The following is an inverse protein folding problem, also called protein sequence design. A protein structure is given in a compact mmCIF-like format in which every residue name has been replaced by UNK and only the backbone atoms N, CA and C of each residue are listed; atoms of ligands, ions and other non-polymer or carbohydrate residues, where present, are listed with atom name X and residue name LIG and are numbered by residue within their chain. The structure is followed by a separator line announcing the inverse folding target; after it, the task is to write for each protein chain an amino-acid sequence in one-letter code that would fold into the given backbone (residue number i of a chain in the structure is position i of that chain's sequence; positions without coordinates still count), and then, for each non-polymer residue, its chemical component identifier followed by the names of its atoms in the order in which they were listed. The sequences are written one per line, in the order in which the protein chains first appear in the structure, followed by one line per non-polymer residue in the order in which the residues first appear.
data_IF_433179772300
#
_entry.id   IF_433179772300
#
_cell.length_a   1.000
_cell.length_b   1.000
_cell.length_c   1.000
_cell.angle_alpha   90.00
_cell.angle_beta   90.00
_cell.angle_gamma   90.00
#
_symmetry.space_group_name_H-M   'P 1'
#
loop_
_entity.id
_entity.type
_entity.pdbx_description
1 polymer ?
#
# COMPACT_ATOMS: atom_id res chain seq x y z
N UNK A 1 -32.41 15.61 28.05
CA UNK A 1 -31.29 15.54 26.99
C UNK A 1 -30.24 14.31 27.74
N UNK A 2 -29.92 13.29 26.93
CA UNK A 2 -28.84 12.72 27.23
C UNK A 2 -27.94 13.17 26.73
N UNK A 3 -26.55 13.15 27.91
CA UNK A 3 -25.35 13.98 27.63
C UNK A 3 -24.76 13.29 26.99
N UNK A 4 -24.05 13.44 25.90
CA UNK A 4 -23.41 12.65 25.11
C UNK A 4 -21.44 12.68 25.55
N UNK A 5 -21.81 11.87 26.64
CA UNK A 5 -20.47 11.91 27.20
C UNK A 5 -19.68 10.52 26.56
N UNK A 6 -18.24 11.01 26.05
CA UNK A 6 -17.57 10.18 25.05
C UNK A 6 -17.45 9.22 25.73
N UNK A 7 -17.24 7.88 26.22
CA UNK A 7 -17.19 6.24 26.83
C UNK A 7 -16.00 6.37 26.92
N UNK A 8 -15.62 6.04 28.45
CA UNK A 8 -14.31 6.13 29.21
C UNK A 8 -13.28 5.03 28.35
N UNK A 9 -13.55 4.25 27.70
CA UNK A 9 -12.81 2.88 26.61
C UNK A 9 -12.62 3.44 25.33
N UNK A 10 -13.48 4.40 24.96
CA UNK A 10 -12.70 5.16 23.52
C UNK A 10 -11.52 6.10 23.81
N UNK A 11 -12.47 7.02 25.18
CA UNK A 11 -10.87 7.76 25.25
C UNK A 11 -9.52 6.76 25.91
N UNK A 12 -9.53 6.23 26.22
CA UNK A 12 -8.62 5.36 26.30
C UNK A 12 -8.09 4.72 25.25
N UNK A 13 -8.31 4.40 24.26
CA UNK A 13 -8.35 3.67 22.82
C UNK A 13 -7.96 4.57 22.15
N UNK A 14 -8.25 5.91 22.38
CA UNK A 14 -7.54 6.90 21.49
C UNK A 14 -6.10 7.45 22.28
N UNK A 15 -6.20 7.54 23.39
CA UNK A 15 -5.19 7.88 24.20
C UNK A 15 -3.48 6.82 23.60
N UNK A 16 -4.21 5.65 23.18
CA UNK A 16 -2.65 4.51 23.41
C UNK A 16 -2.69 4.37 21.58
N UNK A 17 -3.58 4.68 20.41
CA UNK A 17 -3.62 5.17 18.88
C UNK A 17 -2.90 6.35 19.44
N UNK A 18 -2.77 7.32 20.10
CA UNK A 18 -2.18 9.01 19.88
C UNK A 18 -0.37 8.38 20.13
N UNK A 19 -0.37 7.80 21.23
CA UNK A 19 0.84 7.22 21.54
C UNK A 19 1.51 6.23 20.23
N UNK A 20 0.97 4.84 20.02
CA UNK A 20 1.78 4.48 19.09
C UNK A 20 1.82 5.16 17.39
N UNK A 21 1.00 6.36 17.19
CA UNK A 21 1.49 6.78 15.84
C UNK A 21 2.17 7.73 16.06
N UNK A 22 2.54 8.65 17.49
CA UNK A 22 3.97 9.13 17.38
C UNK A 22 5.23 8.24 17.32
N UNK A 23 4.97 6.71 18.11
CA UNK A 23 6.51 6.21 18.05
C UNK A 23 6.08 5.61 16.22
N UNK A 24 5.12 5.19 15.82
CA UNK A 24 5.70 4.56 14.74
C UNK A 24 5.87 5.89 13.58
N UNK A 25 5.83 7.22 13.42
CA UNK A 25 6.18 8.50 12.94
C UNK A 25 7.64 8.54 13.00
N UNK A 26 8.04 8.54 14.46
CA UNK A 26 9.72 8.51 14.87
C UNK A 26 10.32 6.85 14.12
N UNK A 27 9.52 5.96 14.10
CA UNK A 27 10.35 4.95 13.48
C UNK A 27 10.21 4.99 12.08
N UNK A 28 9.71 5.44 11.42
CA UNK A 28 9.54 5.84 9.78
C UNK A 28 10.31 6.72 9.09
N UNK A 29 10.84 7.90 10.17
CA UNK A 29 11.44 8.93 10.37
C UNK A 29 10.92 10.37 9.97
N UNK A 30 9.69 10.13 10.12
CA UNK A 30 8.73 11.01 9.83
C UNK A 30 8.47 12.21 11.65
N UNK A 31 9.16 11.79 13.07
CA UNK A 31 9.00 12.11 14.12
C UNK A 31 9.40 13.41 13.87
N UNK A 32 10.07 14.04 13.21
CA UNK A 32 9.84 15.72 13.71
C UNK A 32 9.03 16.27 13.09
N UNK A 33 7.97 15.66 12.19
CA UNK A 33 7.05 16.94 11.55
C UNK A 33 6.38 17.90 11.89
N UNK A 34 6.60 17.82 13.56
CA UNK A 34 6.06 18.69 14.35
C UNK A 34 6.83 19.73 14.71
N UNK A 35 8.11 19.92 14.15
CA UNK A 35 9.35 20.78 14.48
C UNK A 35 9.64 21.46 12.97
N UNK A 36 9.28 21.03 12.22
CA UNK A 36 10.06 21.53 10.92
C UNK A 36 9.61 22.60 10.60
N UNK A 37 10.50 23.48 10.36
CA UNK A 37 10.49 24.96 10.05
C UNK A 37 9.86 24.91 8.70
N UNK A 38 8.61 25.09 8.48
CA UNK A 38 8.11 25.78 7.04
C UNK A 38 9.34 26.33 6.33
N UNK A 39 9.62 25.95 4.89
CA UNK A 39 10.64 26.97 4.44
C UNK A 39 10.06 28.25 3.96
N UNK A 40 10.61 29.58 4.12
CA UNK A 40 10.35 30.95 4.29
C UNK A 40 9.33 30.82 2.96
N UNK A 41 9.21 30.23 1.91
CA UNK A 41 8.82 30.35 0.66
C UNK A 41 7.32 29.07 0.50
N UNK A 42 6.94 28.39 1.60
CA UNK A 42 6.28 27.56 1.83
C UNK A 42 4.60 28.58 0.77
N UNK A 43 4.40 29.07 -0.32
CA UNK A 43 2.99 29.48 -0.91
C UNK A 43 1.88 28.57 -0.31
N UNK A 44 0.77 29.05 0.64
CA UNK A 44 0.18 28.78 1.53
C UNK A 44 -1.15 28.50 0.06
N UNK A 45 -1.74 27.59 0.08
CA UNK A 45 -2.48 27.19 -1.61
C UNK A 45 -3.87 27.70 -1.01
N UNK A 46 -3.84 29.52 -1.54
CA UNK A 46 -4.85 29.93 -1.82
C UNK A 46 -5.46 29.05 -2.78
N UNK A 47 -6.98 28.21 -2.44
CA UNK A 47 -7.52 27.66 -3.56
C UNK A 47 -8.73 28.68 -4.15
N UNK A 48 -7.92 29.72 -4.99
CA UNK A 48 -8.18 30.10 -5.92
C UNK A 48 -8.73 29.33 -7.73
N UNK A 49 -9.97 28.88 -7.42
CA UNK A 49 -10.36 27.81 -8.42
C UNK A 49 -10.64 28.33 -10.05
N UNK A 50 -8.94 28.00 -10.39
CA UNK A 50 -8.59 27.81 -11.73
C UNK A 50 -8.35 26.40 -11.59
N UNK A 51 -9.43 25.55 -11.57
CA UNK A 51 -8.97 23.94 -12.05
C UNK A 51 -8.95 23.97 -13.26
N UNK A 52 -7.94 23.87 -13.80
CA UNK A 52 -7.78 23.42 -15.23
C UNK A 52 -9.02 22.42 -15.95
N UNK A 53 -9.40 23.32 -17.01
CA UNK A 53 -10.88 22.96 -17.54
C UNK A 53 -10.67 22.12 -18.45
N UNK A 54 -10.91 20.41 -18.61
CA UNK A 54 -10.49 19.55 -19.42
C UNK A 54 -10.94 19.85 -21.11
N UNK A 55 -10.32 20.27 -22.23
CA UNK A 55 -10.85 20.55 -22.91
C UNK A 55 -11.76 20.25 -23.54
N UNK A 56 -13.33 20.19 -23.89
CA UNK A 56 -14.27 19.69 -24.71
C UNK A 56 -13.74 18.82 -25.29
N UNK A 57 -14.68 17.20 -25.28
CA UNK A 57 -14.29 16.49 -25.82
C UNK A 57 -14.22 16.51 -27.30
N UNK A 58 -15.10 17.43 -27.42
CA UNK A 58 -15.50 17.74 -29.77
C UNK A 58 -14.51 18.45 -29.82
N UNK A 59 -13.71 19.27 -28.92
CA UNK A 59 -12.39 20.26 -29.41
C UNK A 59 -11.41 20.07 -29.24
N UNK A 60 -11.05 18.46 -28.60
CA UNK A 60 -9.52 18.05 -28.18
C UNK A 60 -9.19 17.58 -29.49
N UNK A 61 -7.84 18.31 -30.00
CA UNK A 61 -6.89 18.18 -30.74
C UNK A 61 -6.35 17.01 -30.34
N UNK A 62 -6.76 15.66 -30.32
CA UNK A 62 -5.95 14.28 -29.91
C UNK A 62 -7.45 13.64 -30.30
N UNK A 63 -7.17 12.56 -30.85
CA UNK A 63 -8.37 11.43 -31.41
C UNK A 63 -8.56 10.92 -29.73
N UNK A 64 -8.92 9.76 -29.90
CA UNK A 64 -9.30 8.80 -28.67
C UNK A 64 -7.89 7.97 -28.35
N UNK A 65 -7.67 8.29 -27.02
CA UNK A 65 -6.16 7.75 -26.26
C UNK A 65 -5.67 6.82 -26.65
N UNK A 66 -6.59 5.93 -26.91
CA UNK A 66 -5.85 4.42 -27.86
C UNK A 66 -5.23 4.68 -29.01
N UNK A 67 -5.30 6.02 -29.62
CA UNK A 67 -4.55 6.33 -30.65
C UNK A 67 -3.47 7.11 -30.87
N UNK A 68 -3.97 8.09 -29.58
CA UNK A 68 -2.54 8.65 -29.05
C UNK A 68 -1.25 7.52 -28.11
N UNK A 69 -1.94 7.11 -27.72
CA UNK A 69 -1.12 5.90 -26.83
C UNK A 69 -0.50 4.94 -28.09
N UNK A 70 -1.14 4.91 -29.16
CA UNK A 70 -0.42 4.34 -30.25
C UNK A 70 0.56 4.88 -31.15
N UNK A 71 0.16 6.09 -31.07
CA UNK A 71 1.13 7.30 -32.09
C UNK A 71 2.63 7.45 -30.90
N UNK A 72 2.10 7.70 -29.80
CA UNK A 72 3.28 8.39 -28.91
C UNK A 72 3.77 6.81 -28.30
N UNK A 73 3.94 5.79 -28.54
CA UNK A 73 4.77 4.26 -27.72
C UNK A 73 6.17 4.26 -28.36
N UNK A 74 6.52 5.08 -29.92
CA UNK A 74 7.12 4.73 -30.24
C UNK A 74 8.83 5.48 -29.55
N UNK A 75 8.22 6.33 -29.24
CA UNK A 75 9.29 7.96 -28.80
C UNK A 75 9.41 7.58 -27.72
N UNK A 76 8.93 6.86 -26.53
CA UNK A 76 8.40 6.99 -25.07
C UNK A 76 9.72 6.33 -24.47
N UNK A 77 10.06 7.29 -23.39
CA UNK A 77 11.56 7.18 -22.97
C UNK A 77 11.27 6.46 -21.41
N UNK A 78 10.03 6.45 -21.37
CA UNK A 78 9.57 5.10 -20.03
C UNK A 78 10.94 3.65 -19.18
N UNK A 79 11.22 3.16 -20.73
CA UNK A 79 12.16 2.19 -20.62
C UNK A 79 13.65 2.48 -20.71
N UNK A 80 13.78 3.91 -20.79
CA UNK A 80 15.59 4.21 -20.89
C UNK A 80 16.06 4.62 -19.41
N UNK A 81 15.13 4.14 -18.44
CA UNK A 81 16.12 4.64 -17.04
C UNK A 81 17.15 3.76 -16.44
N UNK A 82 18.23 3.56 -16.10
CA UNK A 82 18.71 2.81 -15.89
C UNK A 82 19.34 2.00 -15.11
N UNK A 83 17.23 1.71 -14.41
CA UNK A 83 17.63 0.21 -13.75
C UNK A 83 16.46 -0.67 -14.33
N UNK A 84 16.13 -0.16 -16.33
CA UNK A 84 15.75 -1.05 -16.93
C UNK A 84 16.62 -0.95 -18.13
N UNK A 85 17.63 -1.04 -17.85
CA UNK A 85 19.45 -1.59 -18.99
C UNK A 85 19.26 -3.04 -18.88
N UNK A 86 18.55 -3.53 -19.75
CA UNK A 86 19.27 -4.65 -20.30
C UNK A 86 20.41 -4.76 -20.09
N UNK A 87 20.83 -5.44 -19.34
CA UNK A 87 22.61 -5.83 -18.90
C UNK A 87 23.26 -5.36 -17.70
N UNK A 88 23.03 -4.49 -17.12
CA UNK A 88 23.00 -4.07 -15.68
C UNK A 88 22.63 -4.20 -13.83
N UNK A 89 21.67 -4.77 -14.23
CA UNK A 89 20.58 -5.46 -13.30
C UNK A 89 20.74 -7.22 -13.22
N UNK A 90 21.01 -7.67 -12.30
CA UNK A 90 21.70 -8.80 -12.16
C UNK A 90 19.91 -9.84 -12.53
N UNK A 91 19.75 -10.51 -13.74
CA UNK A 91 18.75 -10.73 -14.60
C UNK A 91 18.31 -12.26 -12.95
N UNK A 92 17.36 -12.09 -12.91
CA UNK A 92 17.27 -13.29 -11.75
C UNK A 92 17.26 -14.37 -12.52
N UNK A 93 18.23 -14.75 -12.22
CA UNK A 93 18.53 -17.05 -12.32
C UNK A 93 17.53 -17.68 -12.38
N UNK A 94 17.60 -19.04 -13.36
CA UNK A 94 16.18 -19.72 -11.93
C UNK A 94 16.92 -20.37 -10.95
N UNK A 95 18.22 -19.87 -10.54
CA UNK A 95 18.81 -20.64 -9.46
C UNK A 95 18.53 -19.15 -8.28
N UNK A 96 18.01 -18.14 -8.93
CA UNK A 96 17.68 -16.79 -7.35
C UNK A 96 16.28 -17.29 -7.47
N UNK A 97 15.43 -17.99 -8.09
CA UNK A 97 13.93 -18.12 -7.60
C UNK A 97 14.13 -19.39 -6.85
N UNK A 98 15.03 -20.83 -6.78
CA UNK A 98 15.71 -21.61 -5.83
C UNK A 98 15.81 -20.83 -4.52
N UNK A 99 15.16 -20.33 -3.93
CA UNK A 99 14.87 -19.80 -2.27
C UNK A 99 15.40 -20.84 -1.70
N UNK A 100 16.38 -20.31 -0.50
CA UNK A 100 17.21 -20.84 0.27
C UNK A 100 15.91 -22.04 0.50
N UNK A 101 16.34 -23.69 1.40
CA UNK A 101 15.77 -24.15 1.73
C UNK A 101 14.56 -23.30 2.73
N UNK A 102 13.41 -23.58 2.43
CA UNK A 102 12.27 -22.73 3.73
C UNK A 102 12.83 -23.08 5.22
N UNK A 103 12.04 -22.16 5.93
CA UNK A 103 12.01 -22.42 7.04
C UNK A 103 12.26 -24.08 7.55
N UNK A 104 12.74 -24.72 8.30
CA UNK A 104 12.74 -26.19 8.48
C UNK A 104 11.93 -26.60 8.85
N UNK A 105 10.81 -27.18 8.24
CA UNK A 105 9.63 -27.61 8.94
C UNK A 105 10.32 -28.50 9.77
N UNK A 106 10.38 -28.34 11.38
CA UNK A 106 10.79 -29.09 12.22
C UNK A 106 9.82 -30.46 12.10
N UNK A 107 9.82 -31.77 12.43
CA UNK A 107 9.01 -33.08 12.50
C UNK A 107 8.18 -32.74 13.41
N UNK A 108 7.87 -32.16 13.82
CA UNK A 108 6.72 -31.75 14.71
C UNK A 108 5.33 -31.21 14.63
N UNK A 109 5.66 -31.28 13.24
CA UNK A 109 3.62 -31.29 12.35
C UNK A 109 2.80 -32.04 13.50
N UNK A 110 2.10 -31.32 13.48
CA UNK A 110 0.82 -32.47 14.42
C UNK A 110 0.62 -33.44 13.39
N UNK A 111 0.15 -34.88 13.36
CA UNK A 111 -0.20 -35.94 12.91
C UNK A 111 -1.61 -35.46 12.15
N UNK A 112 -1.19 -35.80 10.51
CA UNK A 112 -2.28 -35.24 10.43
C UNK A 112 -3.61 -36.26 10.66
N UNK A 113 -4.75 -35.30 11.16
CA UNK A 113 -6.01 -36.02 11.77
C UNK A 113 -6.63 -36.79 10.69
N UNK A 114 -6.76 -38.08 11.51
CA UNK A 114 -7.99 -38.80 9.95
C UNK A 114 -9.17 -38.57 9.47
N UNK A 115 -9.50 -38.69 8.51
CA UNK A 115 -10.32 -38.45 7.76
C UNK A 115 -12.08 -38.34 8.34
N UNK A 116 -11.97 -39.08 9.49
CA UNK A 116 -13.58 -39.34 10.42
C UNK A 116 -13.23 -38.58 11.64
N UNK A 117 -12.10 -38.45 12.00
CA UNK A 117 -11.90 -37.21 13.46
C UNK A 117 -12.62 -36.15 12.67
N UNK A 118 -11.69 -35.75 11.96
CA UNK A 118 -11.94 -34.20 11.06
C UNK A 118 -13.41 -34.24 10.96
N UNK A 119 -14.22 -34.97 10.08
CA UNK A 119 -15.38 -35.00 10.09
C UNK A 119 -16.78 -35.18 11.37
N UNK A 120 -16.35 -35.98 12.15
CA UNK A 120 -16.84 -35.88 13.35
C UNK A 120 -16.71 -34.48 14.13
N UNK A 121 -15.55 -33.48 14.07
CA UNK A 121 -14.98 -32.50 14.70
C UNK A 121 -15.87 -31.18 14.07
N UNK A 122 -16.24 -31.26 12.89
CA UNK A 122 -16.90 -30.28 11.66
C UNK A 122 -18.65 -31.15 11.69
N UNK A 123 -18.76 -31.74 11.90
CA UNK A 123 -20.27 -32.43 12.69
C UNK A 123 -20.57 -31.68 14.26
N UNK A 124 -19.78 -31.60 14.92
CA UNK A 124 -20.03 -30.89 16.17
C UNK A 124 -20.06 -29.29 15.86
N UNK A 125 -19.49 -28.38 15.28
CA UNK A 125 -19.28 -27.50 14.63
C UNK A 125 -20.19 -26.78 14.40
N UNK A 126 -20.84 -27.96 12.99
CA UNK A 126 -22.52 -27.29 12.43
C UNK A 126 -23.32 -27.52 13.48
N UNK A 127 -23.45 -27.83 14.92
CA UNK A 127 -24.65 -28.17 15.32
C UNK A 127 -25.06 -26.02 16.05
N UNK A 128 -24.49 -25.49 15.30
CA UNK A 128 -24.67 -23.84 15.54
C UNK A 128 -25.70 -23.47 15.01
#
# INVERSE_FOLDING_TARGET
MSDNTVPEDFKQHLKKYLEFKDDYLQSVGLGDWKNTQLPPDLIKPTFTTNMPVLPQEDKASGGNITDQVAKESSESTASSHPIHKEGEGAKATIQDHQANPGIALSDKLPQAASKDELKARAEELNKK
#
